data_IF_291727312741
#
_entry.id   IF_291727312741
#
_cell.length_a   1.000
_cell.length_b   1.000
_cell.length_c   1.000
_cell.angle_alpha   90.00
_cell.angle_beta   90.00
_cell.angle_gamma   90.00
#
_symmetry.space_group_name_H-M   'P 1'
#
loop_
_entity.id
_entity.type
_entity.pdbx_description
1 polymer ?
#
# COMPACT_ATOMS: atom_id res chain seq x y z
N UNK A 1 9.01 9.54 -2.05
CA UNK A 1 8.62 7.80 -1.54
C UNK A 1 8.36 6.77 -2.99
N UNK A 2 8.43 5.34 -2.52
CA UNK A 2 8.35 4.46 -3.59
C UNK A 2 7.30 3.91 -3.42
N UNK A 3 6.45 3.03 -3.74
CA UNK A 3 5.37 2.13 -3.58
C UNK A 3 5.52 0.82 -4.45
N UNK A 4 6.11 -0.12 -4.15
CA UNK A 4 5.57 -1.23 -5.70
C UNK A 4 4.14 -2.04 -4.94
N UNK A 5 3.27 -2.05 -6.14
CA UNK A 5 2.33 -2.37 -6.04
C UNK A 5 1.98 -3.93 -6.76
N UNK A 6 1.26 -4.68 -6.11
CA UNK A 6 0.39 -5.63 -7.00
C UNK A 6 -0.84 -5.62 -6.75
N UNK A 7 -1.46 -6.33 -8.05
CA UNK A 7 -3.10 -6.63 -8.05
C UNK A 7 -3.08 -7.80 -7.65
N UNK A 8 -4.02 -8.30 -6.70
CA UNK A 8 -4.87 -9.37 -5.99
C UNK A 8 -5.90 -9.25 -6.05
N UNK A 9 -6.25 -10.66 -6.17
CA UNK A 9 -7.37 -11.38 -5.82
C UNK A 9 -7.59 -11.34 -4.06
N UNK A 10 -6.72 -11.56 -3.36
CA UNK A 10 -6.44 -11.47 -2.03
C UNK A 10 -5.10 -11.47 -1.24
N UNK A 11 -5.13 -10.53 -0.06
CA UNK A 11 -3.93 -10.66 0.78
C UNK A 11 -4.09 -10.50 2.27
N UNK A 12 -3.40 -11.02 2.88
CA UNK A 12 -2.97 -10.93 4.45
C UNK A 12 -1.87 -10.05 5.26
N UNK A 13 -1.75 -9.91 6.38
CA UNK A 13 -0.61 -9.65 7.23
C UNK A 13 -1.07 -10.56 8.38
N UNK A 14 -0.08 -11.28 8.77
CA UNK A 14 0.17 -12.13 9.93
C UNK A 14 1.29 -11.95 10.79
N UNK A 15 1.15 -12.10 12.37
CA UNK A 15 2.00 -11.71 13.29
C UNK A 15 1.81 -12.69 14.37
N UNK A 16 2.70 -13.76 14.29
CA UNK A 16 3.12 -14.49 15.14
C UNK A 16 1.52 -15.39 14.98
N UNK A 17 1.47 -15.46 13.73
CA UNK A 17 -0.35 -16.71 13.26
C UNK A 17 -1.21 -16.00 13.35
N UNK A 18 -1.02 -14.65 14.13
CA UNK A 18 -2.53 -14.05 13.84
C UNK A 18 -2.43 -12.72 13.20
N UNK A 19 -3.88 -12.86 11.85
CA UNK A 19 -4.34 -12.01 11.16
C UNK A 19 -3.96 -10.85 12.02
N UNK A 20 -3.52 -9.59 11.33
CA UNK A 20 -3.49 -8.35 11.85
C UNK A 20 -4.66 -7.55 11.08
N UNK A 21 -4.64 -7.82 9.46
CA UNK A 21 -5.03 -7.31 8.63
C UNK A 21 -5.39 -7.95 7.00
N UNK A 22 -6.71 -7.98 6.32
CA UNK A 22 -6.70 -8.97 5.38
C UNK A 22 -7.32 -8.02 4.96
N UNK A 23 -7.19 -8.26 2.66
CA UNK A 23 -8.04 -7.38 1.90
C UNK A 23 -8.87 -8.77 1.47
N UNK A 24 -9.62 -8.58 0.26
CA UNK A 24 -10.10 -9.19 -0.42
C UNK A 24 -9.36 -8.59 -2.34
N UNK A 25 -10.21 -8.93 -3.17
CA UNK A 25 -9.73 -8.28 -4.95
C UNK A 25 -9.81 -6.53 -4.33
N UNK A 26 -8.11 -6.41 -5.04
CA UNK A 26 -7.54 -5.06 -5.06
C UNK A 26 -6.01 -4.69 -5.42
N UNK A 27 -5.69 -4.11 -4.29
CA UNK A 27 -4.26 -3.60 -4.66
C UNK A 27 -3.66 -3.96 -3.10
N UNK A 28 -2.24 -4.74 -3.07
CA UNK A 28 -1.63 -4.70 -2.10
C UNK A 28 -0.26 -3.65 -2.86
N UNK A 29 0.33 -2.71 -1.72
CA UNK A 29 1.11 -1.77 -1.52
C UNK A 29 2.01 -1.78 -0.47
N UNK A 30 3.20 -2.11 -1.22
CA UNK A 30 4.67 -1.95 -0.45
C UNK A 30 4.69 -0.33 -0.03
N UNK A 31 4.92 0.24 0.88
CA UNK A 31 5.30 1.57 0.94
C UNK A 31 6.81 1.68 1.18
N UNK A 32 7.36 2.44 0.70
CA UNK A 32 9.11 3.02 1.17
C UNK A 32 9.38 4.60 1.36
N UNK A 33 9.80 4.38 2.48
CA UNK A 33 9.93 6.73 3.22
C UNK A 33 10.78 6.57 2.88
N UNK A 34 11.67 7.66 2.22
CA UNK A 34 12.94 8.41 2.66
C UNK A 34 12.70 9.88 3.64
N UNK A 35 13.78 9.87 3.95
CA UNK A 35 13.81 11.51 5.20
C UNK A 35 12.78 12.35 4.48
N UNK A 36 13.13 12.94 3.32
CA UNK A 36 13.04 13.72 2.12
C UNK A 36 11.24 13.74 2.21
N UNK A 37 10.93 13.18 2.39
CA UNK A 37 9.14 12.68 1.96
C UNK A 37 8.30 13.30 3.05
N UNK A 38 6.63 14.28 2.27
CA UNK A 38 6.52 15.61 3.03
C UNK A 38 4.84 14.98 2.27
N UNK A 39 3.95 15.40 3.65
CA UNK A 39 2.91 14.80 3.28
C UNK A 39 2.01 15.49 1.83
N UNK A 40 2.67 16.28 0.90
CA UNK A 40 2.68 16.20 -0.32
C UNK A 40 2.70 15.11 -1.52
N UNK A 41 4.03 14.79 -0.66
CA UNK A 41 4.41 13.35 -1.33
C UNK A 41 3.18 11.82 -1.34
N UNK A 42 2.61 12.31 0.34
CA UNK A 42 1.73 11.33 0.46
C UNK A 42 0.24 11.45 0.15
N UNK A 43 -0.26 12.64 -0.06
CA UNK A 43 -1.53 12.58 -0.52
C UNK A 43 -1.56 12.66 -2.92
N UNK A 44 -0.53 13.11 -3.07
CA UNK A 44 -0.10 13.00 -4.57
C UNK A 44 -0.12 11.00 -4.43
N UNK A 45 0.87 10.35 -4.05
CA UNK A 45 1.31 9.31 -3.88
C UNK A 45 -0.70 8.15 -3.82
N UNK A 46 -1.04 8.76 -2.50
CA UNK A 46 -2.50 8.43 -2.30
C UNK A 46 -3.61 8.31 -3.71
N UNK A 47 -3.56 9.55 -4.27
CA UNK A 47 -4.39 10.16 -5.10
C UNK A 47 -4.01 9.19 -6.13
N UNK A 48 -3.00 8.96 -6.97
CA UNK A 48 -2.06 8.22 -7.83
C UNK A 48 -3.05 6.74 -7.87
N UNK A 49 -2.69 6.01 -6.46
CA UNK A 49 -2.80 4.60 -6.25
C UNK A 49 -4.77 4.35 -6.12
N UNK A 50 -5.70 5.54 -5.57
CA UNK A 50 -7.04 5.34 -5.88
C UNK A 50 -7.03 5.64 -7.41
N UNK A 51 -6.90 6.22 -8.02
CA UNK A 51 -6.94 6.36 -9.64
C UNK A 51 -5.97 5.28 -10.76
N UNK A 52 -5.30 4.47 -9.62
CA UNK A 52 -4.80 3.85 -10.89
C UNK A 52 -5.77 2.88 -11.46
N UNK A 53 -5.63 2.39 -12.94
CA UNK A 53 -6.48 1.83 -13.82
C UNK A 53 -5.78 0.42 -13.91
#
# INVERSE_FOLDING_TARGET
>A
MRVLIQRVSKAKVEIDGKISGEIGEGLLVFAGFVEDDNEKDLDWMANKLTNLR
#
